data_IF_604958337259
#
_entry.id   IF_604958337259
#
_cell.length_a   1.000
_cell.length_b   1.000
_cell.length_c   1.000
_cell.angle_alpha   90.00
_cell.angle_beta   90.00
_cell.angle_gamma   90.00
#
_symmetry.space_group_name_H-M   'P 1'
#
loop_
_entity.id
_entity.type
_entity.pdbx_description
1 polymer ?
#
# COMPACT_ATOMS: atom_id res chain seq x y z
N UNK A 1 8.27 -20.52 31.03
CA UNK A 1 9.92 -20.49 29.78
C UNK A 1 9.62 -20.25 28.61
N UNK A 2 10.40 -19.04 27.99
CA UNK A 2 10.73 -18.92 27.25
C UNK A 2 10.00 -18.39 26.16
N UNK A 3 9.57 -16.96 25.69
CA UNK A 3 8.64 -16.23 24.49
C UNK A 3 9.71 -16.47 23.35
N UNK A 4 9.57 -17.26 22.33
CA UNK A 4 10.38 -17.49 20.96
C UNK A 4 10.85 -15.97 20.60
N UNK A 5 11.75 -15.71 20.56
CA UNK A 5 12.68 -14.36 19.83
C UNK A 5 12.03 -14.20 18.68
N UNK A 6 11.34 -13.44 18.07
CA UNK A 6 10.85 -12.83 16.48
C UNK A 6 12.16 -12.73 15.55
N UNK A 7 12.69 -12.94 14.73
CA UNK A 7 13.54 -13.10 13.45
C UNK A 7 13.63 -10.90 13.30
N UNK A 8 15.35 -10.74 13.95
CA UNK A 8 14.88 -9.42 14.04
C UNK A 8 14.97 -8.81 12.30
N UNK A 9 14.58 -7.65 12.12
CA UNK A 9 14.46 -6.99 10.63
C UNK A 9 16.17 -6.71 10.71
N UNK A 10 16.68 -7.30 9.41
CA UNK A 10 18.08 -6.67 8.91
C UNK A 10 17.72 -5.31 9.13
N UNK A 11 18.43 -4.44 9.38
CA UNK A 11 18.57 -3.22 9.05
C UNK A 11 18.41 -2.60 7.66
N UNK A 12 17.33 -2.44 7.23
CA UNK A 12 17.14 -2.33 5.72
C UNK A 12 17.35 -0.75 5.81
N UNK A 13 18.26 -0.26 5.14
CA UNK A 13 18.65 1.27 5.21
C UNK A 13 18.11 2.13 4.25
N UNK A 14 16.96 2.93 4.22
CA UNK A 14 15.98 3.56 3.46
C UNK A 14 16.74 4.44 2.62
N UNK A 15 16.55 3.45 1.25
CA UNK A 15 16.83 4.46 -0.04
C UNK A 15 16.54 5.45 -0.50
N UNK A 16 17.13 6.78 0.09
CA UNK A 16 17.08 7.94 -0.29
C UNK A 16 16.38 8.28 -1.58
N UNK A 17 16.88 7.70 -2.69
CA UNK A 17 16.24 7.67 -4.21
C UNK A 17 14.89 6.96 -4.12
N UNK A 18 14.39 6.41 -3.00
CA UNK A 18 13.04 6.08 -2.88
C UNK A 18 12.09 7.14 -2.14
N UNK A 19 12.40 8.13 -1.60
CA UNK A 19 11.81 8.69 -0.53
C UNK A 19 10.83 8.04 0.54
N UNK A 20 11.63 6.94 0.59
CA UNK A 20 11.04 6.02 1.96
C UNK A 20 10.87 6.48 3.18
N UNK A 21 9.75 6.35 3.87
CA UNK A 21 9.47 7.20 5.27
C UNK A 21 8.22 5.61 5.70
N UNK A 22 8.98 5.11 6.80
CA UNK A 22 8.57 4.01 7.42
C UNK A 22 7.45 4.13 8.30
N UNK A 23 6.00 3.86 8.13
CA UNK A 23 5.12 3.97 9.08
C UNK A 23 5.54 2.99 10.33
N UNK A 24 5.67 3.62 11.45
CA UNK A 24 6.24 2.82 13.01
C UNK A 24 5.14 3.27 13.87
N UNK A 25 4.57 4.33 14.00
CA UNK A 25 3.35 4.67 14.76
C UNK A 25 1.88 3.77 15.02
N UNK A 26 1.79 2.80 15.86
CA UNK A 26 1.06 2.42 16.22
C UNK A 26 -0.47 2.82 15.95
N UNK A 27 -0.47 4.23 16.83
CA UNK A 27 -1.45 4.97 17.11
C UNK A 27 -2.14 5.51 15.57
N UNK A 28 -1.54 6.00 14.56
CA UNK A 28 -1.32 6.29 13.06
C UNK A 28 -1.33 5.27 12.17
N UNK A 29 -1.37 4.34 12.89
CA UNK A 29 -1.37 2.75 12.02
C UNK A 29 -3.15 2.63 11.92
N UNK A 30 -3.30 2.24 13.67
CA UNK A 30 -4.94 1.91 14.03
C UNK A 30 -5.68 3.00 13.38
N UNK A 31 -5.46 4.66 13.15
CA UNK A 31 -6.87 5.52 12.69
C UNK A 31 -6.56 5.13 10.89
N UNK A 32 -5.23 5.25 10.88
CA UNK A 32 -5.30 4.52 9.16
C UNK A 32 -6.75 3.18 8.79
N UNK A 33 -6.23 2.06 9.37
CA UNK A 33 -7.23 1.08 9.49
C UNK A 33 -8.40 1.40 10.13
N UNK A 34 -9.00 2.31 10.81
CA UNK A 34 -10.20 2.60 10.95
C UNK A 34 -11.14 3.33 9.89
N UNK A 35 -9.97 4.11 9.60
CA UNK A 35 -10.78 4.79 8.04
C UNK A 35 -10.99 4.05 7.01
N UNK A 36 -9.84 3.48 7.02
CA UNK A 36 -9.96 2.25 5.31
C UNK A 36 -11.69 1.42 5.89
N UNK A 37 -11.48 0.88 6.96
CA UNK A 37 -12.71 0.07 7.35
C UNK A 37 -12.91 -1.18 6.48
N UNK A 38 -11.50 -2.25 6.33
CA UNK A 38 -11.95 -3.10 6.02
C UNK A 38 -12.50 -4.06 5.84
N UNK A 39 -13.42 -5.02 4.69
CA UNK A 39 -14.79 -5.79 4.81
C UNK A 39 -13.69 -7.02 4.15
N UNK A 40 -14.58 -8.54 4.79
CA UNK A 40 -13.90 -9.72 4.61
C UNK A 40 -14.02 -10.16 3.09
N UNK A 41 -14.49 -9.19 1.87
CA UNK A 41 -15.25 -9.32 0.87
C UNK A 41 -14.36 -8.44 0.06
N UNK A 42 -13.61 -7.53 0.50
CA UNK A 42 -12.41 -6.31 -0.09
C UNK A 42 -11.43 -6.87 -1.28
N UNK A 43 -11.24 -6.69 -2.22
CA UNK A 43 -9.89 -6.63 -2.43
C UNK A 43 -9.40 -5.64 -2.01
N UNK A 44 -8.59 -5.60 -1.78
CA UNK A 44 -7.42 -4.71 -1.09
C UNK A 44 -6.01 -4.31 -2.05
N UNK A 45 -5.94 -3.12 -2.55
CA UNK A 45 -4.13 -2.97 -2.96
C UNK A 45 -3.50 -1.99 -2.38
N UNK A 46 -2.28 -2.55 -1.45
CA UNK A 46 -1.37 -1.55 -1.17
C UNK A 46 -0.48 -1.05 -2.14
N UNK A 47 -0.17 0.00 -2.16
CA UNK A 47 1.10 0.57 -2.95
C UNK A 47 1.80 1.01 -1.64
N UNK A 48 3.57 0.57 -2.25
CA UNK A 48 4.78 0.39 -1.94
C UNK A 48 4.52 0.06 -0.39
N UNK A 49 4.41 -0.98 0.39
CA UNK A 49 4.12 -1.92 1.66
C UNK A 49 5.15 -1.56 2.21
N UNK A 50 6.67 -1.53 1.66
CA UNK A 50 7.86 -1.34 2.12
C UNK A 50 7.81 -2.40 3.32
N UNK A 51 7.93 -2.38 4.75
CA UNK A 51 8.21 -3.63 5.71
C UNK A 51 6.97 -4.31 6.23
N UNK A 52 5.87 -3.90 5.47
CA UNK A 52 4.36 -4.53 5.60
C UNK A 52 3.82 -3.46 7.01
N UNK A 53 3.79 -2.60 7.40
CA UNK A 53 3.43 -1.99 8.66
C UNK A 53 1.54 -2.03 8.41
N UNK A 54 1.38 -1.12 6.93
CA UNK A 54 -0.55 -1.56 6.92
C UNK A 54 -0.60 -3.36 6.26
N UNK A 55 0.19 -3.47 5.83
CA UNK A 55 -0.32 -5.06 5.37
C UNK A 55 -0.31 -6.04 6.64
N UNK A 56 0.70 -5.89 7.49
CA UNK A 56 -0.12 -6.70 8.89
C UNK A 56 -1.19 -7.18 9.15
N UNK A 57 -1.84 -5.43 9.51
CA UNK A 57 -3.18 -5.31 9.92
C UNK A 57 -4.32 -5.55 8.87
N UNK A 58 -3.97 -5.39 7.46
CA UNK A 58 -5.07 -5.62 6.55
C UNK A 58 -4.94 -7.22 6.50
N UNK A 59 -4.19 -7.71 6.27
CA UNK A 59 -4.46 -9.11 5.49
C UNK A 59 -5.18 -10.15 6.33
N UNK A 60 -5.44 -9.74 7.62
CA UNK A 60 -6.48 -10.89 8.01
C UNK A 60 -7.83 -9.99 8.28
N UNK A 61 -8.17 -9.07 7.61
CA UNK A 61 -9.52 -8.24 7.85
C UNK A 61 -10.03 -7.93 6.26
N UNK A 62 -9.46 -8.68 5.13
CA UNK A 62 -10.09 -8.59 3.66
C UNK A 62 -9.53 -10.16 2.89
N UNK A 63 -10.97 -10.26 1.62
CA UNK A 63 -10.81 -11.33 0.98
C UNK A 63 -9.34 -11.58 0.11
N UNK A 64 -8.90 -10.78 -0.38
CA UNK A 64 -7.74 -10.83 -1.09
C UNK A 64 -6.88 -9.45 -0.73
N UNK A 65 -5.22 -9.17 -0.23
CA UNK A 65 -4.33 -8.45 -0.08
C UNK A 65 -3.33 -8.54 -1.24
N UNK A 66 -3.56 -7.53 -1.92
CA UNK A 66 -1.95 -7.21 -3.06
C UNK A 66 -1.45 -6.04 -3.03
N UNK A 67 0.04 -6.41 -3.47
CA UNK A 67 0.79 -5.35 -2.74
C UNK A 67 1.24 -4.84 -3.91
N UNK A 68 2.13 -3.79 -4.03
CA UNK A 68 2.80 -3.63 -5.69
C UNK A 68 3.83 -2.64 -4.92
N UNK A 69 5.07 -3.14 -4.85
CA UNK A 69 6.43 -3.04 -4.52
C UNK A 69 7.32 -2.69 -5.54
N UNK A 70 8.12 -1.79 -5.62
CA UNK A 70 8.93 -1.55 -6.49
C UNK A 70 10.93 -2.14 -6.15
N UNK A 71 10.99 -1.94 -4.53
CA UNK A 71 12.00 -2.36 -3.52
C UNK A 71 12.22 -4.31 -3.99
N UNK A 72 13.07 -4.26 -4.79
CA UNK A 72 13.53 -5.94 -4.76
C UNK A 72 14.18 -6.45 -3.64
N UNK A 73 14.71 -5.22 -2.76
CA UNK A 73 15.09 -5.98 -1.49
C UNK A 73 14.35 -6.39 -0.67
N UNK A 74 12.96 -5.55 -0.92
CA UNK A 74 11.68 -5.87 0.68
C UNK A 74 11.05 -6.95 0.13
N UNK A 75 10.79 -7.27 -1.13
CA UNK A 75 9.98 -8.40 -1.97
C UNK A 75 10.89 -10.22 -1.44
N UNK A 76 11.76 -10.15 -0.84
CA UNK A 76 12.10 -11.49 -0.48
C UNK A 76 11.08 -11.35 0.74
N UNK A 77 11.40 -10.15 1.68
CA UNK A 77 11.50 -10.05 2.97
C UNK A 77 9.60 -10.30 3.45
N UNK A 78 8.79 -9.97 2.22
CA UNK A 78 7.25 -9.93 2.50
C UNK A 78 6.98 -11.56 2.46
N UNK A 79 7.63 -11.84 1.08
CA UNK A 79 7.13 -13.35 0.49
C UNK A 79 7.37 -14.13 1.93
N UNK A 80 8.47 -14.08 2.83
CA UNK A 80 8.29 -14.81 3.62
C UNK A 80 7.70 -14.76 5.19
N UNK A 81 6.93 -13.23 5.32
CA UNK A 81 6.67 -12.87 6.13
C UNK A 81 5.05 -13.24 6.39
N UNK A 82 4.31 -13.03 4.81
CA UNK A 82 3.31 -13.59 4.62
C UNK A 82 3.22 -15.27 3.67
N UNK A 83 4.19 -15.91 3.91
CA UNK A 83 3.85 -17.31 2.82
C UNK A 83 2.77 -18.22 3.61
N UNK A 84 2.25 -18.10 4.72
CA UNK A 84 1.20 -18.19 5.24
C UNK A 84 -0.37 -18.39 4.29
N UNK A 85 -0.11 -17.07 4.04
CA UNK A 85 -1.22 -15.95 3.91
C UNK A 85 -2.08 -16.40 2.54
N UNK A 86 -2.59 -17.35 2.26
CA UNK A 86 -3.18 -17.56 0.91
C UNK A 86 -4.02 -16.26 -0.19
N UNK A 87 -3.94 -15.41 0.73
CA UNK A 87 -4.92 -14.17 -0.05
C UNK A 87 -4.12 -13.08 0.15
N UNK A 88 -2.38 -13.31 -0.07
CA UNK A 88 -1.95 -12.60 0.04
C UNK A 88 -1.36 -12.42 -1.64
N UNK A 89 -0.64 -11.44 -2.28
CA UNK A 89 -0.43 -11.31 -3.74
C UNK A 89 0.96 -10.37 -4.14
N UNK A 90 2.15 -10.74 -4.57
CA UNK A 90 3.04 -9.78 -4.58
C UNK A 90 3.09 -8.99 -5.84
N UNK A 91 3.20 -8.19 -6.29
CA UNK A 91 3.26 -7.48 -8.06
C UNK A 91 4.47 -6.46 -7.67
N UNK A 92 5.45 -7.17 -8.22
CA UNK A 92 6.66 -6.45 -8.41
C UNK A 92 6.85 -5.54 -9.11
N UNK A 93 6.53 -4.17 -9.53
CA UNK A 93 6.59 -3.15 -10.57
C UNK A 93 6.87 -1.69 -10.05
N UNK A 94 6.87 -0.93 -10.92
CA UNK A 94 6.74 0.51 -10.48
C UNK A 94 5.42 1.25 -11.12
N UNK A 95 4.68 1.46 -9.49
CA UNK A 95 3.58 1.89 -9.49
C UNK A 95 3.05 2.60 -10.62
N UNK A 96 3.72 3.71 -11.16
CA UNK A 96 3.40 4.50 -11.87
C UNK A 96 3.25 4.09 -13.27
N UNK A 97 3.42 2.97 -13.57
CA UNK A 97 3.62 2.32 -15.13
C UNK A 97 2.55 0.73 -14.78
N UNK A 98 2.55 0.34 -13.63
CA UNK A 98 1.80 -0.57 -13.34
C UNK A 98 -0.01 -0.38 -13.83
N UNK A 99 0.27 -1.92 -14.80
CA UNK A 99 -1.31 -2.09 -15.15
C UNK A 99 -2.32 -2.66 -13.84
N UNK A 100 -3.15 -1.36 -13.07
CA UNK A 100 -3.77 -2.51 -12.05
C UNK A 100 -4.51 -3.24 -12.45
N UNK A 101 -5.25 -3.01 -14.00
CA UNK A 101 -6.43 -4.05 -14.64
C UNK A 101 -6.13 -5.35 -14.53
N UNK A 102 -4.88 -5.79 -14.62
CA UNK A 102 -4.16 -7.13 -14.18
C UNK A 102 -4.26 -7.49 -12.91
N UNK A 103 -4.64 -6.88 -11.88
CA UNK A 103 -5.28 -7.19 -10.53
C UNK A 103 -6.48 -8.40 -10.20
N UNK A 104 -7.48 -7.16 -11.27
CA UNK A 104 -8.85 -7.53 -11.07
C UNK A 104 -9.00 -9.05 -12.01
N UNK A 105 -7.97 -9.22 -13.13
CA UNK A 105 -8.02 -10.52 -14.38
C UNK A 105 -7.69 -11.39 -13.63
N UNK A 106 -6.46 -11.25 -12.99
CA UNK A 106 -5.49 -12.48 -12.34
C UNK A 106 -6.53 -12.86 -10.90
N UNK A 107 -7.40 -12.50 -10.31
CA UNK A 107 -7.88 -12.63 -8.99
C UNK A 107 -9.38 -12.62 -8.89
N UNK A 108 -9.70 -12.27 -10.65
CA UNK A 108 -11.29 -12.52 -10.66
C UNK A 108 -12.47 -11.85 -9.59
N UNK A 109 -11.71 -10.71 -9.32
CA UNK A 109 -12.47 -9.66 -8.94
C UNK A 109 -13.57 -8.44 -9.92
N UNK A 110 -13.64 -7.74 -9.49
CA UNK A 110 -14.34 -6.48 -10.38
C UNK A 110 -14.09 -5.04 -9.70
N UNK A 111 -14.24 -4.80 -8.58
CA UNK A 111 -13.69 -3.69 -7.57
C UNK A 111 -12.31 -3.83 -7.04
N UNK A 112 -11.73 -3.03 -6.80
CA UNK A 112 -10.41 -2.74 -5.80
C UNK A 112 -10.54 -1.66 -4.77
N UNK A 113 -9.90 -1.55 -3.70
CA UNK A 113 -9.82 -0.37 -2.90
C UNK A 113 -8.30 -0.21 -2.63
N UNK A 114 -7.91 1.10 -2.62
CA UNK A 114 -6.15 1.37 -2.52
C UNK A 114 -6.09 1.77 -1.68
N UNK A 115 -5.03 1.07 -0.74
CA UNK A 115 -4.45 2.34 -0.41
C UNK A 115 -2.95 2.27 0.12
N UNK A 116 -2.12 3.22 0.33
CA UNK A 116 -0.86 3.16 0.42
C UNK A 116 -0.28 4.63 1.17
N UNK A 117 0.56 4.63 1.99
CA UNK A 117 2.05 5.51 2.27
C UNK A 117 2.89 6.02 1.41
N UNK A 118 2.53 7.23 0.69
CA UNK A 118 3.12 7.11 -0.74
C UNK A 118 4.45 8.11 -0.53
N UNK A 119 5.10 8.04 -1.16
CA UNK A 119 6.54 9.35 -1.63
C UNK A 119 5.58 9.88 -1.90
N UNK A 120 6.00 11.48 -1.61
CA UNK A 120 5.79 12.54 -1.78
C UNK A 120 5.93 13.25 -3.73
N UNK A 121 7.05 12.71 -3.67
CA UNK A 121 7.40 12.65 -5.62
C UNK A 121 6.73 12.28 -6.51
N UNK A 122 5.84 10.63 -5.99
CA UNK A 122 5.31 10.23 -6.86
C UNK A 122 3.73 10.13 -6.88
N UNK A 123 3.20 11.13 -5.83
CA UNK A 123 1.73 10.76 -5.38
C UNK A 123 0.77 11.40 -6.66
N UNK A 124 1.49 12.74 -6.86
CA UNK A 124 0.29 13.81 -7.93
C UNK A 124 0.42 12.40 -8.91
N UNK A 125 1.59 12.23 -9.96
CA UNK A 125 1.49 11.48 -11.07
C UNK A 125 0.94 9.68 -10.93
N UNK A 126 0.88 9.40 -9.80
CA UNK A 126 0.12 8.26 -9.19
C UNK A 126 -1.13 8.52 -9.37
N UNK A 127 -1.86 9.51 -8.87
CA UNK A 127 -3.17 9.47 -8.62
C UNK A 127 -3.77 9.70 -9.94
N UNK A 128 -3.58 10.16 -10.59
CA UNK A 128 -3.49 10.51 -12.48
C UNK A 128 -3.51 9.03 -12.98
N UNK A 129 -2.42 8.36 -12.97
CA UNK A 129 -2.71 7.06 -13.19
C UNK A 129 -3.95 5.94 -12.67
N UNK A 130 -4.13 6.45 -11.61
CA UNK A 130 -5.16 5.56 -10.73
C UNK A 130 -6.33 5.87 -11.41
N UNK A 131 -6.46 7.50 -11.67
CA UNK A 131 -7.69 7.54 -12.14
C UNK A 131 -8.47 6.84 -13.58
N UNK A 132 -7.11 6.56 -14.14
CA UNK A 132 -7.61 6.15 -15.55
C UNK A 132 -8.35 4.26 -15.28
N UNK A 133 -8.00 3.77 -14.37
CA UNK A 133 -8.83 2.68 -13.43
C UNK A 133 -10.43 2.96 -12.72
N UNK A 134 -10.44 3.87 -12.79
CA UNK A 134 -11.71 4.16 -11.81
C UNK A 134 -12.88 3.09 -11.96
N UNK A 135 -13.07 2.82 -13.20
CA UNK A 135 -14.50 1.90 -13.31
C UNK A 135 -13.99 0.70 -12.49
N UNK A 136 -12.88 0.10 -12.07
CA UNK A 136 -12.39 -0.96 -11.04
C UNK A 136 -11.89 -0.25 -9.95
N UNK A 137 -11.73 0.99 -9.49
CA UNK A 137 -11.62 1.50 -8.29
C UNK A 137 -13.04 1.67 -7.31
N UNK A 138 -13.19 1.53 -5.98
CA UNK A 138 -14.22 1.47 -4.82
C UNK A 138 -13.82 3.09 -4.29
N UNK A 139 -12.48 2.83 -3.48
CA UNK A 139 -12.53 3.96 -3.00
C UNK A 139 -10.22 4.19 -3.23
N UNK A 140 -10.08 5.17 -2.29
CA UNK A 140 -8.72 5.34 -2.53
C UNK A 140 -8.10 5.89 -0.71
N UNK A 141 -7.13 5.49 -0.38
CA UNK A 141 -6.87 5.99 0.96
C UNK A 141 -5.72 6.09 0.92
N UNK A 142 -4.75 7.61 1.00
CA UNK A 142 -3.72 7.78 0.94
C UNK A 142 -3.18 8.72 2.18
N UNK A 143 -1.85 8.21 3.08
CA UNK A 143 -1.59 9.27 3.38
C UNK A 143 -0.70 10.19 2.47
N UNK A 144 -0.22 11.59 2.77
CA UNK A 144 0.42 12.34 1.90
C UNK A 144 0.44 13.48 2.67
N UNK A 145 2.18 13.96 2.19
CA UNK A 145 2.51 15.24 3.08
C UNK A 145 1.48 16.37 2.75
N UNK A 146 1.06 17.06 3.66
CA UNK A 146 0.33 17.74 3.98
C UNK A 146 0.04 19.21 2.98
N UNK A 147 1.39 20.07 2.59
CA UNK A 147 1.37 20.55 1.29
C UNK A 147 0.71 20.00 -0.02
N UNK A 148 0.94 18.73 -0.23
CA UNK A 148 0.67 17.86 -1.67
C UNK A 148 -1.16 18.01 -1.31
N UNK A 149 -1.47 17.63 -0.46
CA UNK A 149 -3.16 17.37 -0.23
C UNK A 149 -3.71 18.99 -0.09
N UNK A 150 -3.02 20.06 0.54
CA UNK A 150 -3.30 21.87 0.62
C UNK A 150 -3.23 21.92 -1.00
N UNK A 151 -2.45 21.85 -1.90
CA UNK A 151 -2.05 21.61 -3.25
C UNK A 151 -3.48 21.12 -4.27
N UNK A 152 -4.04 20.28 -3.74
CA UNK A 152 -4.42 19.08 -4.33
C UNK A 152 -6.06 19.88 -4.29
N UNK A 153 -6.43 20.15 -3.11
CA UNK A 153 -7.42 20.53 -2.89
C UNK A 153 -7.67 22.07 -3.24
N UNK A 154 -6.69 22.59 -3.33
CA UNK A 154 -6.62 24.43 -3.88
C UNK A 154 -7.52 24.45 -4.54
N UNK A 155 -8.53 25.47 -4.64
CA UNK A 155 -9.75 26.41 -5.96
C UNK A 155 -9.00 26.28 -6.92
N UNK A 156 -9.31 26.34 -8.29
CA UNK A 156 -8.67 27.39 -8.62
C UNK A 156 -8.83 29.12 -8.33
N UNK A 157 -7.13 29.48 -8.10
CA UNK A 157 -6.73 30.89 -8.19
C UNK A 157 -6.07 31.02 -6.64
N UNK A 158 -6.08 29.72 -6.06
CA UNK A 158 -5.27 29.49 -4.65
C UNK A 158 -4.14 29.58 -4.86
N UNK A 159 -2.81 30.23 -3.85
CA UNK A 159 -1.41 30.14 -4.17
C UNK A 159 -1.29 29.62 -2.50
#
# INVERSE_FOLDING_TARGET
MAKGRKPGFSKHQPRKRFGQNFLQDPGVIDNIIQCIAPQAEDLMVEIGPGLGALTEHLIDQVGQLAVVELDRDLIPNLRISFATRNNFHIYEGDALKFNYGRIIDDLGEQKMRIVGNLPYNISTPLLFHLIDYHDHIHDMHFMLQKEVVDRMAAGVGDS
#
